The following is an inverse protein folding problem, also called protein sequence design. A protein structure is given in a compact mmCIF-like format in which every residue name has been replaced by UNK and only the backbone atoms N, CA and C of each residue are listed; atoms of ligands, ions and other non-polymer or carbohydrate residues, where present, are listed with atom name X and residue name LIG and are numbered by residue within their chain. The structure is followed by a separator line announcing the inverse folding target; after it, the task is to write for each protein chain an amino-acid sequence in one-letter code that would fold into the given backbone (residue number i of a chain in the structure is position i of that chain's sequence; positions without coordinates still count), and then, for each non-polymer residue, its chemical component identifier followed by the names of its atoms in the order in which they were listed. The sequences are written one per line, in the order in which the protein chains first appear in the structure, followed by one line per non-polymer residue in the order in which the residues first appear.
data_IF_971541499708
#
_entry.id   IF_971541499708
#
_cell.length_a   1.000
_cell.length_b   1.000
_cell.length_c   1.000
_cell.angle_alpha   90.00
_cell.angle_beta   90.00
_cell.angle_gamma   90.00
#
_symmetry.space_group_name_H-M   'P 1'
#
loop_
_entity.id
_entity.type
_entity.pdbx_description
1 polymer ?
#
# COMPACT_ATOMS: atom_id res chain seq x y z
N UNK A 1 -13.20 3.66 19.30
CA UNK A 1 -11.88 3.12 18.37
C UNK A 1 -12.21 3.66 17.40
N UNK A 2 -11.53 4.64 16.15
CA UNK A 2 -11.15 4.76 14.84
C UNK A 2 -10.79 3.67 14.31
N UNK A 3 -11.00 3.30 13.58
CA UNK A 3 -11.01 2.16 12.21
C UNK A 3 -9.47 2.59 11.73
N UNK A 4 -8.39 2.79 11.72
CA UNK A 4 -6.99 3.39 10.78
C UNK A 4 -8.13 3.39 9.41
N UNK A 5 -8.15 2.01 9.03
CA UNK A 5 -8.39 1.50 7.49
C UNK A 5 -9.34 2.29 7.11
N UNK A 6 -10.58 2.76 7.39
CA UNK A 6 -11.68 3.39 7.49
C UNK A 6 -11.64 4.96 7.31
N UNK A 7 -10.14 5.27 7.76
CA UNK A 7 -10.38 6.51 7.49
C UNK A 7 -9.97 7.09 6.22
N UNK A 8 -10.64 8.26 5.23
CA UNK A 8 -10.39 9.32 4.49
C UNK A 8 -9.78 10.44 4.54
N UNK A 9 -8.87 10.34 3.97
CA UNK A 9 -8.54 12.19 3.73
C UNK A 9 -9.13 12.84 2.76
N UNK A 10 -9.20 14.10 3.41
CA UNK A 10 -9.93 15.09 2.54
C UNK A 10 -9.46 15.17 1.25
N UNK A 11 -8.15 15.38 0.78
CA UNK A 11 -7.56 15.21 -0.22
C UNK A 11 -6.31 14.24 -0.52
N UNK A 12 -5.92 14.10 -1.71
CA UNK A 12 -4.51 12.85 -1.35
C UNK A 12 -5.27 11.66 -1.26
N UNK A 13 -4.35 10.86 -1.00
CA UNK A 13 -4.12 9.10 -1.05
C UNK A 13 -3.90 9.13 0.52
N UNK A 14 -4.24 8.20 1.08
CA UNK A 14 -3.39 7.33 2.19
C UNK A 14 -3.45 5.83 1.79
N UNK A 15 -1.83 5.59 2.15
CA UNK A 15 -1.15 4.31 2.08
C UNK A 15 -1.48 3.36 3.58
N UNK A 16 -1.67 2.52 3.81
CA UNK A 16 -1.56 1.49 5.58
C UNK A 16 -1.48 0.38 4.82
N UNK A 17 -0.19 -0.46 6.02
CA UNK A 17 0.07 -1.52 5.39
C UNK A 17 0.95 -1.80 7.06
N UNK A 18 0.23 -3.22 7.95
CA UNK A 18 0.25 -3.59 9.01
C UNK A 18 0.56 -5.33 8.53
N UNK A 19 2.06 -5.28 9.15
CA UNK A 19 2.92 -6.89 9.61
C UNK A 19 1.55 -7.74 10.48
N UNK A 20 1.01 -8.56 9.68
CA UNK A 20 0.89 -9.90 10.09
C UNK A 20 1.04 -10.96 10.06
N UNK A 21 2.03 -11.36 9.52
CA UNK A 21 2.48 -12.68 9.31
C UNK A 21 3.85 -12.74 8.59
N UNK A 22 4.50 -13.69 8.50
CA UNK A 22 6.04 -14.24 7.74
C UNK A 22 6.19 -15.33 8.07
N UNK A 23 6.71 -16.02 6.89
CA UNK A 23 7.17 -17.26 6.61
C UNK A 23 8.35 -17.01 6.12
N UNK A 24 9.19 -18.60 5.50
CA UNK A 24 10.58 -18.45 4.93
C UNK A 24 10.69 -17.87 3.56
N UNK A 25 9.45 -17.66 3.05
CA UNK A 25 9.18 -16.84 1.40
C UNK A 25 9.20 -15.61 1.29
N UNK A 26 8.30 -15.28 2.48
CA UNK A 26 7.95 -14.03 2.22
C UNK A 26 7.18 -13.21 3.81
N UNK A 27 6.79 -12.37 3.72
CA UNK A 27 5.78 -11.69 4.65
C UNK A 27 4.03 -11.17 4.01
N UNK A 28 3.47 -11.63 4.74
CA UNK A 28 2.10 -10.89 4.69
C UNK A 28 1.45 -9.85 5.13
N UNK A 29 1.15 -8.44 4.94
CA UNK A 29 0.52 -7.52 5.08
C UNK A 29 -1.03 -7.48 5.34
N UNK A 30 -1.56 -6.41 6.23
CA UNK A 30 -3.05 -6.45 6.16
C UNK A 30 -2.84 -5.07 5.44
N UNK A 31 -3.26 -4.50 4.06
CA UNK A 31 -3.23 -3.33 3.73
C UNK A 31 -4.63 -2.47 3.34
N UNK A 32 -4.13 -1.27 3.06
CA UNK A 32 -5.11 -0.16 2.94
C UNK A 32 -5.37 0.91 2.01
N UNK A 33 -5.89 1.26 0.88
CA UNK A 33 -5.81 2.35 0.74
C UNK A 33 -7.33 3.41 0.99
N UNK A 34 -6.60 4.52 0.49
CA UNK A 34 -8.08 5.33 0.53
C UNK A 34 -7.89 6.77 0.22
N UNK A 35 -9.00 7.67 -0.16
CA UNK A 35 -9.03 8.74 -0.95
C UNK A 35 -10.14 9.32 -0.04
N UNK A 36 -10.36 10.67 -0.69
CA UNK A 36 -11.68 11.11 -0.23
C UNK A 36 -12.93 10.83 -0.84
N UNK A 37 -12.84 9.92 -1.43
CA UNK A 37 -14.48 9.36 -1.45
C UNK A 37 -14.60 8.13 -0.69
N UNK A 38 -12.90 7.02 -0.51
CA UNK A 38 -13.87 6.30 -0.10
C UNK A 38 -12.32 5.14 0.26
N UNK A 39 -12.50 4.37 0.48
CA UNK A 39 -11.19 3.08 1.51
C UNK A 39 -11.52 1.94 1.26
N UNK A 40 -10.52 1.11 0.72
CA UNK A 40 -10.25 0.20 0.38
C UNK A 40 -9.21 -0.89 1.40
N UNK A 41 -9.48 -1.93 1.26
CA UNK A 41 -8.87 -3.17 2.01
C UNK A 41 -8.30 -4.18 1.34
N UNK A 42 -7.42 -4.86 1.41
CA UNK A 42 -6.87 -5.95 0.91
C UNK A 42 -5.87 -7.09 1.94
N UNK A 43 -5.22 -7.78 1.57
CA UNK A 43 -3.84 -8.25 1.89
C UNK A 43 -2.70 -8.61 0.86
N UNK A 44 -1.54 -8.39 1.12
CA UNK A 44 -0.66 -7.89 0.65
C UNK A 44 0.24 -9.04 0.98
N UNK A 45 1.39 -9.71 -0.24
CA UNK A 45 2.05 -10.85 0.33
C UNK A 45 3.51 -10.27 -0.52
N UNK A 46 4.36 -9.93 0.04
CA UNK A 46 5.92 -9.24 -0.40
C UNK A 46 6.84 -11.02 -0.01
N UNK A 47 7.31 -11.52 -1.04
CA UNK A 47 7.94 -12.62 -0.84
C UNK A 47 9.53 -11.84 -1.10
N UNK A 48 10.41 -13.01 -0.58
CA UNK A 48 12.22 -12.74 -0.36
C UNK A 48 12.58 -12.69 -1.73
N UNK A 49 11.87 -12.68 -2.98
CA UNK A 49 12.15 -12.41 -4.59
C UNK A 49 11.76 -11.11 -4.54
N UNK A 50 10.91 -10.13 -4.02
CA UNK A 50 11.00 -8.62 -3.97
C UNK A 50 9.06 -8.87 -5.22
N UNK A 51 8.37 -9.96 -5.12
CA UNK A 51 7.00 -9.62 -5.29
C UNK A 51 6.17 -9.34 -4.81
N UNK A 52 5.31 -8.37 -5.51
CA UNK A 52 4.34 -8.09 -4.53
C UNK A 52 2.86 -8.64 -5.51
N UNK A 53 2.23 -8.85 -4.75
CA UNK A 53 0.67 -9.83 -5.00
C UNK A 53 -0.13 -9.01 -4.01
N UNK A 54 -1.11 -8.61 -4.91
CA UNK A 54 -2.05 -8.38 -4.00
C UNK A 54 -3.82 -9.41 -3.68
N UNK A 55 -4.48 -9.77 -2.91
CA UNK A 55 -5.59 -10.37 -3.16
C UNK A 55 -6.77 -9.53 -3.11
N UNK A 56 -7.89 -10.16 -3.38
CA UNK A 56 -8.93 -9.36 -3.63
C UNK A 56 -9.32 -8.04 -3.16
N UNK A 57 -9.60 -6.65 -3.82
CA UNK A 57 -9.71 -5.69 -2.95
C UNK A 57 -10.98 -5.62 -2.61
N UNK A 58 -11.51 -5.15 -1.38
CA UNK A 58 -12.74 -4.91 -0.27
C UNK A 58 -12.88 -3.47 -0.34
N UNK A 59 -14.28 -3.15 -0.90
CA UNK A 59 -14.44 -1.83 -1.09
C UNK A 59 -16.12 -1.73 -1.78
N UNK A 60 -16.72 -0.35 -1.87
CA UNK A 60 -17.61 0.00 -2.37
C UNK A 60 -17.16 -0.79 -4.03
N UNK A 61 -16.43 -0.15 -4.44
CA UNK A 61 -15.98 -0.53 -6.27
C UNK A 61 -14.30 -0.99 -6.03
N UNK A 62 -13.85 -0.55 -7.39
CA UNK A 62 -11.93 -0.51 -7.08
C UNK A 62 -11.91 0.19 -6.79
N UNK A 63 -10.32 0.15 -6.24
CA UNK A 63 -9.14 0.85 -5.83
C UNK A 63 -9.22 1.67 -6.94
N UNK A 64 -8.96 3.35 -6.73
CA UNK A 64 -7.81 3.75 -7.76
C UNK A 64 -6.70 2.90 -8.27
N UNK A 65 -6.15 2.95 -9.43
CA UNK A 65 -4.79 2.44 -9.84
C UNK A 65 -3.71 3.21 -8.98
N UNK A 66 -3.88 4.67 -9.02
CA UNK A 66 -2.67 5.18 -8.76
C UNK A 66 -2.47 4.98 -7.15
N UNK A 67 -3.29 4.43 -6.37
CA UNK A 67 -3.04 4.32 -4.84
C UNK A 67 -2.87 2.75 -4.93
N UNK A 68 -3.08 1.86 -5.62
CA UNK A 68 -2.86 0.93 -5.39
C UNK A 68 -1.22 0.69 -6.28
N UNK A 69 -0.55 1.31 -7.09
CA UNK A 69 0.77 1.22 -7.28
C UNK A 69 1.60 2.18 -6.43
N UNK A 70 1.41 3.54 -5.79
CA UNK A 70 1.63 3.87 -4.29
C UNK A 70 2.23 2.56 -3.48
N UNK A 71 0.84 2.12 -3.38
CA UNK A 71 0.99 0.90 -2.35
C UNK A 71 2.18 -0.12 -2.93
N UNK A 72 2.24 -0.60 -3.96
CA UNK A 72 2.94 -1.52 -4.57
C UNK A 72 4.37 -0.91 -4.25
N UNK A 73 4.65 0.24 -4.91
CA UNK A 73 5.97 0.80 -4.24
C UNK A 73 6.73 1.07 -3.25
N UNK A 74 5.60 1.01 -2.54
CA UNK A 74 6.53 1.62 -0.90
C UNK A 74 6.24 -0.14 -0.17
N UNK A 75 5.57 -1.41 -0.97
CA UNK A 75 6.21 -2.33 -0.13
C UNK A 75 7.01 -3.00 -1.02
N UNK A 76 7.47 -3.04 -2.23
CA UNK A 76 8.93 -2.93 -3.05
C UNK A 76 9.99 -2.05 -2.26
N UNK A 77 9.91 -0.92 -1.59
CA UNK A 77 11.09 -0.22 -0.88
C UNK A 77 10.86 -0.74 0.28
N UNK A 78 10.00 -1.51 0.77
CA UNK A 78 10.20 -2.30 1.84
C UNK A 78 10.82 -3.43 2.10
N UNK A 79 11.04 -3.76 0.81
CA UNK A 79 11.57 -5.36 0.01
C UNK A 79 13.48 -4.65 0.08
N UNK A 80 13.49 -3.96 -0.98
CA UNK A 80 14.60 -3.46 -1.01
C UNK A 80 15.45 -2.94 0.55
N UNK A 81 14.63 -2.34 1.79
CA UNK A 81 15.64 -2.03 3.11
C UNK A 81 15.75 -3.82 3.62
N UNK A 82 14.85 -4.51 3.73
CA UNK A 82 14.91 -5.83 4.03
C UNK A 82 16.70 -6.35 3.25
N UNK A 83 16.07 -6.55 1.80
CA UNK A 83 17.61 -7.05 1.26
C UNK A 83 18.75 -5.91 1.83
N UNK A 84 18.97 -4.52 2.40
CA UNK A 84 20.15 -4.02 2.66
C UNK A 84 20.29 -4.42 4.40
N UNK A 85 19.50 -5.29 4.60
CA UNK A 85 19.79 -6.00 5.90
C UNK A 85 18.58 -5.69 6.92
N UNK A 86 17.99 -4.66 7.09
CA UNK A 86 17.10 -4.15 7.71
C UNK A 86 15.83 -4.59 7.96
N UNK A 87 15.25 -4.90 9.05
CA UNK A 87 13.89 -5.71 9.07
C UNK A 87 12.87 -5.44 8.39
N UNK A 88 11.36 -5.59 8.78
CA UNK A 88 10.61 -5.73 8.00
C UNK A 88 9.90 -4.92 8.47
N UNK A 89 9.26 -3.59 7.90
CA UNK A 89 8.46 -2.67 8.64
C UNK A 89 7.18 -3.28 8.99
N UNK A 90 6.75 -2.94 10.55
CA UNK A 90 6.03 -3.43 11.30
C UNK A 90 4.27 -2.76 11.04
N UNK A 91 4.88 -1.63 10.69
CA UNK A 91 3.91 -0.37 10.11
C UNK A 91 4.03 0.52 9.18
N UNK A 92 3.57 0.58 8.15
CA UNK A 92 3.78 1.77 7.19
C UNK A 92 2.64 2.48 7.24
N UNK A 93 3.08 3.55 6.95
CA UNK A 93 1.74 4.82 6.98
C UNK A 93 2.18 6.06 5.80
N UNK A 94 1.61 6.00 4.88
CA UNK A 94 1.88 7.16 3.54
C UNK A 94 1.12 7.79 3.16
N UNK A 95 1.21 9.09 3.08
CA UNK A 95 -0.07 9.86 2.49
C UNK A 95 1.35 10.30 1.20
N UNK A 96 0.34 10.55 -0.27
CA UNK A 96 0.49 11.06 -1.45
C UNK A 96 -0.90 12.10 -2.17
N UNK A 97 -0.40 12.92 -2.82
CA UNK A 97 -1.42 13.87 -3.72
C UNK A 97 -1.48 13.46 -4.53
N UNK A 98 -2.87 13.76 -4.69
CA UNK A 98 -3.60 13.01 -6.51
C UNK A 98 -2.38 13.44 -7.21
N UNK A 99 -2.39 12.51 -8.52
CA UNK A 99 -1.58 12.54 -9.51
C UNK A 99 -2.01 13.86 -10.43
N UNK A 100 -1.23 14.57 -10.37
CA UNK A 100 -1.76 15.48 -11.93
C UNK A 100 -1.41 15.18 -13.03
N UNK A 101 -2.78 15.26 -13.72
CA UNK A 101 -2.88 14.68 -15.51
C UNK A 101 -1.10 15.50 -15.95
N UNK A 102 -1.10 16.76 -15.74
CA UNK A 102 0.29 17.24 -16.63
C UNK A 102 1.42 16.65 -15.52
N UNK A 103 1.53 16.18 -14.48
CA UNK A 103 2.21 15.68 -13.94
C UNK A 103 2.29 13.87 -14.58
N UNK A 104 1.78 13.33 -14.38
CA UNK A 104 1.51 12.11 -14.86
C UNK A 104 2.09 12.11 -16.82
N UNK A 105 1.82 12.99 -17.25
CA UNK A 105 2.22 13.06 -18.65
C UNK A 105 3.84 13.12 -18.25
N UNK A 106 4.59 14.08 -17.49
CA UNK A 106 5.46 14.29 -17.87
C UNK A 106 6.44 13.46 -17.15
N UNK A 107 6.31 12.37 -16.18
CA UNK A 107 6.94 11.90 -15.50
C UNK A 107 7.21 10.66 -16.52
N UNK A 108 6.83 10.26 -17.68
CA UNK A 108 7.03 9.53 -19.02
C UNK A 108 8.44 10.01 -19.52
#
# INVERSE_FOLDING_TARGET
MTDEFAQCPEQGGRLLAKWTSADASGVVYAVGVADAAGHWESTARVGEDGTVTFQTWRGASEPPEWLTHALHATLRSAWQGRRAGLAWPRRLYRWRPVPDAGDAAEVE
#
